data_IF_392253518588
#
_entry.id   IF_392253518588
#
_cell.length_a   1.000
_cell.length_b   1.000
_cell.length_c   1.000
_cell.angle_alpha   90.00
_cell.angle_beta   90.00
_cell.angle_gamma   90.00
#
_symmetry.space_group_name_H-M   'P 1'
#
loop_
_entity.id
_entity.type
_entity.pdbx_description
1 polymer ?
#
# COMPACT_ATOMS: atom_id res chain seq x y z
N UNK A 1 8.57 -28.35 5.79
CA UNK A 1 7.90 -27.85 7.19
C UNK A 1 6.51 -27.06 7.01
N UNK A 2 5.73 -27.22 5.83
CA UNK A 2 4.26 -26.86 5.38
C UNK A 2 3.11 -27.70 6.18
N UNK A 3 3.63 -28.61 6.11
CA UNK A 3 2.64 -29.75 7.37
C UNK A 3 2.34 -29.73 9.20
N UNK A 4 3.22 -28.72 9.55
CA UNK A 4 3.28 -28.27 10.80
C UNK A 4 2.18 -26.92 11.14
N UNK A 5 2.20 -26.35 9.93
CA UNK A 5 1.10 -25.50 10.35
C UNK A 5 -0.15 -25.78 9.97
N UNK A 6 -0.44 -26.32 9.03
CA UNK A 6 -1.54 -26.97 9.08
C UNK A 6 -2.31 -27.72 10.08
N UNK A 7 -1.50 -28.14 10.56
CA UNK A 7 -1.77 -29.06 12.05
C UNK A 7 -1.97 -28.32 13.06
N UNK A 8 -0.95 -27.31 13.47
CA UNK A 8 -1.57 -26.17 14.62
C UNK A 8 -2.49 -25.45 14.46
N UNK A 9 -3.12 -25.48 12.96
CA UNK A 9 -4.42 -24.71 12.94
C UNK A 9 -5.64 -25.80 13.43
N UNK A 10 -5.18 -26.76 12.82
CA UNK A 10 -6.15 -27.84 13.55
C UNK A 10 -6.63 -28.11 14.84
N UNK A 11 -4.97 -28.05 15.14
CA UNK A 11 -5.02 -28.46 16.90
C UNK A 11 -5.06 -27.21 18.26
N UNK A 12 -5.17 -26.48 17.52
CA UNK A 12 -5.79 -25.11 18.20
C UNK A 12 -4.82 -25.20 19.88
N UNK A 13 -3.59 -25.09 19.40
CA UNK A 13 -2.47 -24.41 20.36
C UNK A 13 -1.82 -23.07 20.14
N UNK A 14 -2.96 -22.83 21.68
CA UNK A 14 -2.38 -21.19 21.22
C UNK A 14 -0.81 -20.65 21.58
N UNK A 15 0.10 -21.28 22.27
CA UNK A 15 1.18 -21.16 22.33
C UNK A 15 2.00 -21.05 21.43
N UNK A 16 1.55 -21.74 20.30
CA UNK A 16 2.33 -21.71 19.20
C UNK A 16 1.73 -20.93 17.98
N UNK A 17 0.50 -20.56 17.98
CA UNK A 17 0.07 -19.36 17.17
C UNK A 17 0.77 -17.98 17.15
N UNK A 18 0.85 -17.58 18.33
CA UNK A 18 1.30 -16.24 18.65
C UNK A 18 2.77 -15.77 18.11
N UNK A 19 3.85 -16.97 18.27
CA UNK A 19 4.92 -16.75 17.88
C UNK A 19 5.56 -16.52 16.58
N UNK A 20 4.12 -17.42 15.71
CA UNK A 20 4.28 -18.35 14.39
C UNK A 20 3.84 -17.20 13.58
N UNK A 21 2.84 -16.42 14.55
CA UNK A 21 1.89 -15.25 13.76
C UNK A 21 2.82 -14.01 13.84
N UNK A 22 3.53 -13.72 14.59
CA UNK A 22 4.59 -12.63 14.89
C UNK A 22 5.59 -12.78 13.63
N UNK A 23 6.40 -13.65 13.37
CA UNK A 23 7.11 -14.48 12.71
C UNK A 23 6.50 -14.01 11.49
N UNK A 24 5.40 -14.55 11.01
CA UNK A 24 4.41 -14.25 9.96
C UNK A 24 4.70 -12.93 8.89
N UNK A 25 4.08 -12.55 10.23
CA UNK A 25 4.21 -11.03 9.73
C UNK A 25 5.30 -10.05 9.82
N UNK A 26 6.39 -10.55 10.15
CA UNK A 26 8.03 -10.10 10.08
C UNK A 26 8.31 -10.42 8.92
N UNK A 27 8.15 -11.46 8.51
CA UNK A 27 8.40 -11.86 6.93
C UNK A 27 7.33 -11.42 5.92
N UNK A 28 6.20 -11.15 6.01
CA UNK A 28 5.58 -10.89 5.23
C UNK A 28 5.87 -9.39 4.98
N UNK A 29 6.23 -8.57 6.21
CA UNK A 29 6.50 -7.34 5.74
C UNK A 29 8.10 -6.93 5.20
N UNK A 30 8.65 -7.99 5.40
CA UNK A 30 10.45 -8.19 4.96
C UNK A 30 10.65 -8.47 3.34
N UNK A 31 9.35 -8.61 2.89
CA UNK A 31 9.46 -9.08 1.30
C UNK A 31 9.22 -7.31 0.67
N UNK A 32 8.07 -6.37 1.02
CA UNK A 32 8.19 -4.85 0.53
C UNK A 32 8.41 -4.29 0.84
N UNK A 33 9.81 -4.21 1.86
CA UNK A 33 10.73 -3.62 2.27
C UNK A 33 11.86 -3.80 1.64
N UNK A 34 12.58 -5.29 1.43
CA UNK A 34 13.13 -5.32 0.93
C UNK A 34 13.44 -5.07 -0.70
N UNK A 35 12.03 -5.22 -1.61
CA UNK A 35 11.92 -4.59 -2.95
C UNK A 35 12.12 -3.05 -2.96
N UNK A 36 11.77 -2.63 -1.93
CA UNK A 36 11.98 -0.78 -1.85
C UNK A 36 13.47 -0.88 -1.87
N UNK A 37 14.54 -1.66 -1.08
CA UNK A 37 15.84 -1.29 -0.99
C UNK A 37 16.45 -1.47 -1.75
N UNK A 38 16.23 -2.79 -2.54
CA UNK A 38 16.56 -2.95 -3.12
C UNK A 38 16.21 -2.05 -4.57
N UNK A 39 15.41 -1.43 -4.94
CA UNK A 39 15.21 0.02 -5.60
C UNK A 39 16.25 1.27 -5.28
N UNK A 40 16.16 1.52 -3.85
CA UNK A 40 17.01 2.65 -3.08
C UNK A 40 18.36 2.32 -3.41
N UNK A 41 19.31 0.95 -3.94
CA UNK A 41 20.73 1.23 -3.92
C UNK A 41 20.90 1.79 -5.26
N UNK A 42 20.16 1.50 -6.08
CA UNK A 42 20.52 2.55 -7.59
C UNK A 42 20.21 3.86 -7.48
N UNK A 43 21.60 4.49 -7.15
CA UNK A 43 21.77 5.73 -6.51
C UNK A 43 21.90 6.63 -8.20
N UNK A 44 22.41 6.05 -9.29
CA UNK A 44 21.60 6.70 -10.43
C UNK A 44 20.60 7.21 -11.06
N UNK A 45 18.96 6.83 -10.48
CA UNK A 45 18.08 6.83 -10.49
C UNK A 45 17.55 7.43 -9.27
N UNK A 46 17.46 8.72 -9.22
CA UNK A 46 17.04 9.64 -8.34
C UNK A 46 15.63 9.57 -7.62
N UNK A 47 14.64 8.87 -8.36
CA UNK A 47 13.21 8.51 -8.12
C UNK A 47 13.39 7.65 -7.38
N UNK A 48 14.53 6.72 -7.34
CA UNK A 48 14.58 5.50 -6.61
C UNK A 48 15.61 5.58 -5.32
N UNK A 49 16.51 6.05 -5.50
CA UNK A 49 17.30 6.26 -5.01
C UNK A 49 16.98 7.03 -3.43
N UNK A 50 16.23 7.24 -2.82
CA UNK A 50 15.91 8.06 -1.31
C UNK A 50 14.62 6.52 -0.46
N UNK A 51 15.26 7.36 0.98
CA UNK A 51 14.76 6.32 1.63
C UNK A 51 12.83 6.55 1.22
N UNK A 52 11.87 7.07 1.36
CA UNK A 52 10.39 7.29 1.64
C UNK A 52 10.41 5.80 0.47
N UNK A 53 10.75 5.38 -0.84
CA UNK A 53 10.43 4.15 -1.03
C UNK A 53 10.20 3.29 -0.63
N UNK A 54 11.43 2.95 0.29
CA UNK A 54 11.30 1.81 1.00
C UNK A 54 9.77 1.44 1.86
N UNK A 55 9.57 2.78 2.58
CA UNK A 55 8.51 2.68 3.49
C UNK A 55 7.02 2.83 2.93
N UNK A 56 7.38 3.51 1.16
CA UNK A 56 5.87 3.12 0.39
C UNK A 56 5.66 1.77 0.17
N UNK A 57 6.52 1.26 -0.39
CA UNK A 57 6.04 0.15 -0.66
C UNK A 57 5.76 -0.99 0.44
N UNK A 58 6.37 -0.75 1.59
CA UNK A 58 5.25 -1.26 2.93
C UNK A 58 4.34 -0.64 2.98
N UNK A 59 3.87 0.24 3.43
CA UNK A 59 2.70 0.72 3.26
C UNK A 59 1.81 0.17 2.31
N UNK A 60 2.26 0.62 1.31
CA UNK A 60 1.03 0.04 0.16
C UNK A 60 0.59 -1.18 0.11
N UNK A 61 1.80 -2.41 0.86
CA UNK A 61 1.01 -3.46 0.83
C UNK A 61 0.11 -3.88 2.17
N UNK A 62 0.27 -3.23 2.92
CA UNK A 62 -0.68 -3.08 4.03
C UNK A 62 -2.08 -2.65 3.77
N UNK A 63 -1.88 -1.60 2.48
CA UNK A 63 -3.49 -1.19 1.79
C UNK A 63 -3.89 -2.62 1.35
N UNK A 64 -3.32 -2.83 0.19
CA UNK A 64 -4.03 -4.61 -0.04
C UNK A 64 -3.78 -5.72 0.50
N UNK A 65 -3.50 -5.66 1.65
CA UNK A 65 -3.49 -6.86 2.57
C UNK A 65 -4.79 -6.30 3.12
N UNK A 66 -5.14 -4.77 3.78
CA UNK A 66 -6.22 -4.91 4.07
C UNK A 66 -7.31 -5.03 3.42
N UNK A 67 -7.60 -4.87 2.08
CA UNK A 67 -8.41 -5.20 1.35
C UNK A 67 -8.69 -6.68 0.89
N UNK A 68 -7.75 -7.48 0.83
CA UNK A 68 -7.85 -8.89 0.74
C UNK A 68 -8.77 -9.56 1.83
N UNK A 69 -8.15 -9.17 3.60
CA UNK A 69 -9.02 -9.04 4.23
C UNK A 69 -10.37 -9.14 4.69
N UNK A 70 -10.76 -7.50 4.30
CA UNK A 70 -12.01 -7.34 4.22
C UNK A 70 -12.90 -8.19 2.94
N UNK A 71 -12.65 -8.10 2.25
CA UNK A 71 -13.25 -9.32 1.22
C UNK A 71 -13.78 -10.51 1.64
N UNK A 72 -11.77 -11.44 2.38
CA UNK A 72 -12.59 -12.83 2.91
C UNK A 72 -14.02 -12.58 4.23
N UNK A 73 -13.85 -11.24 5.05
CA UNK A 73 -14.27 -11.62 6.09
C UNK A 73 -15.67 -11.22 5.20
N UNK A 74 -16.28 -10.14 4.42
CA UNK A 74 -17.31 -10.06 4.06
C UNK A 74 -17.77 -11.26 3.33
N UNK A 75 -17.10 -12.00 2.25
CA UNK A 75 -17.70 -13.02 1.36
C UNK A 75 -18.01 -14.16 2.64
N UNK A 76 -17.40 -14.69 4.00
CA UNK A 76 -17.63 -15.33 4.96
C UNK A 76 -18.69 -14.56 5.95
N UNK A 77 -19.69 -13.49 5.76
CA UNK A 77 -20.63 -12.93 6.46
C UNK A 77 -19.93 -12.75 8.18
N UNK A 78 -18.60 -12.70 7.79
CA UNK A 78 -18.05 -12.40 9.33
C UNK A 78 -17.41 -10.86 9.75
N UNK A 79 -18.01 -10.12 9.26
CA UNK A 79 -17.68 -8.67 9.37
C UNK A 79 -18.26 -7.97 10.50
N UNK A 80 -17.59 -8.83 12.00
CA UNK A 80 -19.01 -7.71 13.43
C UNK A 80 -17.47 -6.70 13.61
N UNK A 81 -18.58 -6.38 14.61
CA UNK A 81 -18.02 -5.04 14.94
C UNK A 81 -16.73 -4.58 15.25
N UNK A 82 -15.89 -5.90 16.09
CA UNK A 82 -14.25 -5.73 16.01
C UNK A 82 -13.58 -6.00 15.09
N UNK A 83 -13.46 -6.77 14.22
CA UNK A 83 -13.43 -6.92 12.61
C UNK A 83 -13.28 -5.45 12.26
N UNK A 84 -14.69 -4.95 12.07
CA UNK A 84 -14.42 -3.49 11.65
C UNK A 84 -13.76 -2.58 12.23
N UNK A 85 -13.59 -2.33 13.31
CA UNK A 85 -13.00 -1.47 14.12
C UNK A 85 -11.53 -1.55 13.95
N UNK A 86 -10.90 -2.48 14.10
CA UNK A 86 -9.70 -3.01 13.80
C UNK A 86 -8.80 -2.62 12.59
N UNK A 87 -9.84 -3.22 11.74
CA UNK A 87 -9.57 -3.03 10.02
C UNK A 87 -9.87 -1.89 9.48
N UNK A 88 -10.71 -0.60 10.24
CA UNK A 88 -10.62 0.76 9.71
C UNK A 88 -9.29 1.40 10.20
N UNK A 89 -9.16 1.22 11.50
CA UNK A 89 -8.15 1.88 12.08
C UNK A 89 -7.15 1.65 10.87
N UNK A 90 -6.70 0.07 10.47
CA UNK A 90 -5.53 -0.05 10.10
C UNK A 90 -5.54 0.42 8.55
N UNK A 91 -6.37 0.54 7.67
CA UNK A 91 -6.75 1.15 6.58
C UNK A 91 -6.51 2.76 6.89
N UNK A 92 -7.58 3.64 7.84
CA UNK A 92 -7.04 4.95 8.20
C UNK A 92 -5.95 5.30 8.34
N UNK A 93 -4.89 4.48 9.09
CA UNK A 93 -3.06 4.69 9.47
C UNK A 93 -2.81 4.83 8.11
N UNK A 94 -2.79 3.45 7.13
CA UNK A 94 -2.27 3.25 6.00
C UNK A 94 -2.62 4.23 4.89
N UNK A 95 -3.89 4.78 4.94
CA UNK A 95 -3.85 5.57 3.89
C UNK A 95 -3.32 7.29 4.42
N UNK A 96 -3.11 7.90 5.56
CA UNK A 96 -2.96 8.76 6.03
C UNK A 96 -1.20 8.37 5.46
N UNK A 97 -0.60 7.60 6.41
CA UNK A 97 0.88 7.38 5.99
C UNK A 97 1.16 7.18 4.35
N UNK A 98 0.16 6.48 3.56
CA UNK A 98 0.60 6.94 2.01
C UNK A 98 -0.05 7.99 1.42
N UNK A 99 -0.96 8.83 2.05
CA UNK A 99 -1.33 10.62 1.31
C UNK A 99 0.18 10.90 2.13
N UNK A 100 0.64 11.16 2.83
CA UNK A 100 1.91 11.86 3.60
C UNK A 100 3.38 11.73 2.76
N UNK A 101 3.27 10.44 2.65
CA UNK A 101 4.22 9.78 1.69
C UNK A 101 4.50 10.15 0.05
N UNK A 102 2.99 10.03 -0.46
CA UNK A 102 2.55 11.07 -1.40
C UNK A 102 3.11 12.14 -1.92
N UNK A 103 2.29 13.07 -1.02
CA UNK A 103 2.63 14.28 -0.97
C UNK A 103 3.92 14.58 -0.67
N UNK A 104 4.51 13.86 0.27
CA UNK A 104 6.64 13.82 0.67
C UNK A 104 7.21 13.73 -1.28
N UNK A 105 6.39 12.74 -1.98
CA UNK A 105 7.36 12.36 -3.26
C UNK A 105 7.03 13.62 -4.62
N UNK A 106 5.71 13.78 -3.77
CA UNK A 106 4.93 15.11 -5.32
C UNK A 106 5.94 16.59 -4.78
N UNK A 107 6.38 16.53 -3.57
CA UNK A 107 6.97 17.90 -3.66
C UNK A 107 8.39 17.28 -3.69
N UNK A 108 9.00 16.67 -4.27
CA UNK A 108 10.74 15.83 -4.38
C UNK A 108 10.61 15.95 -5.42
N UNK A 109 9.32 15.71 -6.74
CA UNK A 109 9.49 15.98 -7.90
C UNK A 109 9.18 16.88 -8.44
N UNK A 110 8.56 18.00 -7.81
CA UNK A 110 8.25 19.26 -7.95
C UNK A 110 9.29 19.81 -7.70
N UNK A 111 10.49 20.08 -6.86
CA UNK A 111 11.61 20.76 -6.33
C UNK A 111 13.23 19.94 -6.20
N UNK A 112 13.24 18.98 -6.73
CA UNK A 112 14.38 17.83 -6.88
C UNK A 112 14.64 18.67 -8.19
N UNK A 113 16.00 17.63 -8.09
CA UNK A 113 17.22 17.96 -9.00
C UNK A 113 16.25 17.78 -10.69
N UNK A 114 17.31 18.10 -11.19
CA UNK A 114 16.77 18.09 -12.72
C UNK A 114 16.45 16.88 -13.56
N UNK A 115 16.98 15.38 -13.10
CA UNK A 115 16.09 14.02 -13.11
C UNK A 115 14.80 14.21 -12.67
N UNK A 116 14.53 14.47 -11.28
CA UNK A 116 13.46 14.43 -10.30
C UNK A 116 12.12 15.16 -11.29
N UNK A 117 12.80 16.63 -11.89
CA UNK A 117 11.81 17.37 -12.64
C UNK A 117 11.64 16.54 -13.96
N UNK A 118 12.24 15.78 -14.97
CA UNK A 118 12.20 15.48 -16.29
C UNK A 118 10.90 14.21 -15.60
N UNK A 119 11.21 13.27 -14.47
CA UNK A 119 10.54 12.38 -13.84
C UNK A 119 9.46 12.95 -14.43
N UNK A 120 9.41 14.03 -13.18
CA UNK A 120 7.75 14.51 -13.39
C UNK A 120 6.91 15.38 -14.83
N UNK A 121 7.65 15.80 -15.09
CA UNK A 121 6.95 15.87 -16.79
C UNK A 121 6.80 14.54 -17.46
N UNK A 122 7.38 12.97 -17.36
CA UNK A 122 6.99 12.13 -17.89
C UNK A 122 5.95 11.52 -17.13
N UNK A 123 5.72 11.90 -16.27
CA UNK A 123 4.64 11.35 -14.78
C UNK A 123 3.55 11.96 -15.73
N UNK A 124 3.17 12.80 -15.79
CA UNK A 124 1.95 13.83 -16.42
C UNK A 124 1.70 13.83 -17.95
N UNK A 125 3.15 13.54 -18.47
CA UNK A 125 2.62 12.99 -19.92
C UNK A 125 2.03 11.55 -20.36
N UNK A 126 2.56 11.00 -19.51
CA UNK A 126 2.59 9.48 -19.95
C UNK A 126 1.50 8.94 -18.90
N UNK A 127 2.15 8.97 -17.65
CA UNK A 127 1.52 8.20 -16.55
C UNK A 127 0.36 9.19 -15.66
N UNK A 128 -0.28 10.18 -16.38
CA UNK A 128 -1.44 11.35 -15.40
C UNK A 128 -2.18 10.62 -15.00
N UNK A 129 -3.26 9.90 -15.74
CA UNK A 129 -4.41 9.05 -14.83
C UNK A 129 -4.07 7.91 -14.30
N UNK A 130 -3.18 7.24 -14.15
CA UNK A 130 -2.36 6.47 -12.85
C UNK A 130 -2.12 7.22 -11.56
N UNK A 131 -1.17 8.29 -11.99
CA UNK A 131 -0.89 8.93 -10.79
C UNK A 131 -1.81 9.91 -10.18
N UNK A 132 -2.86 10.64 -10.88
CA UNK A 132 -3.72 11.50 -10.36
C UNK A 132 -5.22 10.68 -10.34
N UNK A 133 -5.54 10.19 -11.52
CA UNK A 133 -6.76 9.58 -11.17
C UNK A 133 -6.91 8.32 -10.67
N UNK A 134 -6.12 7.54 -10.50
CA UNK A 134 -6.29 5.99 -10.30
C UNK A 134 -5.28 6.14 -8.44
N UNK A 135 -4.54 6.79 -8.53
CA UNK A 135 -3.52 6.94 -7.18
C UNK A 135 -4.32 8.07 -6.60
N UNK A 136 -4.32 9.20 -6.75
CA UNK A 136 -4.97 10.12 -5.93
C UNK A 136 -6.39 9.88 -5.39
N UNK A 137 -7.04 10.42 -6.56
CA UNK A 137 -8.38 10.35 -6.52
C UNK A 137 -9.13 9.18 -6.20
N UNK A 138 -8.64 7.65 -7.00
CA UNK A 138 -9.40 6.58 -6.64
C UNK A 138 -8.55 5.91 -5.72
N UNK A 139 -7.34 6.01 -5.31
CA UNK A 139 -6.80 5.29 -4.05
C UNK A 139 -6.47 5.66 -2.99
N UNK A 140 -6.86 7.51 -3.13
CA UNK A 140 -6.57 7.36 -1.51
C UNK A 140 -7.64 8.49 -0.85
N UNK A 141 -8.22 9.50 -1.99
CA UNK A 141 -9.28 10.53 -1.34
C UNK A 141 -10.58 9.67 -1.44
N UNK A 142 -10.50 8.85 -2.77
CA UNK A 142 -12.25 8.54 -2.13
C UNK A 142 -12.17 7.31 -0.96
N UNK A 143 -11.21 6.34 -0.94
CA UNK A 143 -11.05 5.82 0.06
C UNK A 143 -11.46 6.11 1.53
N UNK A 144 -10.73 7.62 1.74
CA UNK A 144 -10.64 8.42 3.16
C UNK A 144 -11.89 9.12 2.95
N UNK A 145 -12.28 9.48 2.06
CA UNK A 145 -14.00 9.63 2.27
C UNK A 145 -14.81 8.75 2.42
N UNK A 146 -15.13 7.23 1.94
CA UNK A 146 -16.02 6.29 2.42
C UNK A 146 -15.61 5.68 4.26
N UNK A 147 -14.13 6.02 4.35
CA UNK A 147 -13.98 5.48 5.33
C UNK A 147 -14.49 7.06 6.64
N UNK A 148 -14.35 8.01 6.59
CA UNK A 148 -15.37 9.10 7.37
C UNK A 148 -16.71 8.41 7.09
N UNK A 149 -17.47 7.95 6.07
CA UNK A 149 -18.70 7.57 5.77
C UNK A 149 -19.10 6.70 6.78
N UNK A 150 -18.24 5.20 6.92
CA UNK A 150 -18.20 4.37 7.26
C UNK A 150 -17.87 4.38 8.99
N UNK A 151 -17.14 5.60 9.44
CA UNK A 151 -16.82 5.86 10.67
C UNK A 151 -18.21 6.10 11.30
N UNK A 152 -19.16 6.73 10.57
CA UNK A 152 -20.33 6.91 11.55
C UNK A 152 -21.43 6.33 11.08
N UNK A 153 -21.57 5.35 10.22
CA UNK A 153 -22.36 4.57 9.69
C UNK A 153 -21.60 3.01 9.17
N UNK A 154 -21.58 2.10 10.14
CA UNK A 154 -20.74 0.88 10.09
C UNK A 154 -21.28 0.51 8.69
N UNK A 155 -20.83 -0.25 7.62
CA UNK A 155 -21.01 -0.67 6.89
C UNK A 155 -20.26 -1.84 6.01
N UNK A 156 -20.35 -2.81 6.08
CA UNK A 156 -18.96 -3.85 5.36
C UNK A 156 -18.94 -3.57 4.13
N UNK A 157 -19.76 -3.59 3.14
CA UNK A 157 -19.36 -3.90 2.15
C UNK A 157 -19.04 -2.06 1.36
N UNK A 158 -19.39 -1.28 2.10
CA UNK A 158 -18.39 0.27 2.13
C UNK A 158 -17.03 0.49 2.17
N UNK A 159 -16.95 -0.19 3.67
CA UNK A 159 -15.55 -0.50 3.97
C UNK A 159 -14.85 -1.34 2.75
N UNK A 160 -15.14 -2.25 2.65
CA UNK A 160 -14.31 -3.32 1.86
C UNK A 160 -14.22 -2.75 0.28
N UNK A 161 -15.61 -1.89 0.08
CA UNK A 161 -15.22 -1.52 -1.43
C UNK A 161 -13.81 0.00 -1.19
N UNK A 162 -14.07 0.86 -0.01
CA UNK A 162 -12.49 1.64 0.19
C UNK A 162 -10.98 1.01 0.31
N UNK A 163 -11.47 -0.32 1.11
CA UNK A 163 -10.04 -1.00 1.07
C UNK A 163 -9.49 -1.23 -0.20
N UNK A 164 -10.86 -2.18 -1.12
CA UNK A 164 -10.06 -2.50 -2.89
C UNK A 164 -9.87 -1.14 -3.67
N UNK A 165 -10.19 -0.10 -3.29
CA UNK A 165 -9.89 1.07 -4.30
C UNK A 165 -8.77 1.32 -4.13
N UNK A 166 -8.17 1.22 -2.73
CA UNK A 166 -7.07 1.44 -1.81
C UNK A 166 -6.07 0.85 -2.71
N UNK A 167 -6.34 -0.64 -2.43
CA UNK A 167 -5.22 -1.76 -3.21
C UNK A 167 -4.95 -1.71 -4.64
N UNK A 168 -6.28 -0.96 -5.05
CA UNK A 168 -6.02 -1.09 -6.82
C UNK A 168 -5.01 0.27 -7.00
N UNK A 169 -5.38 1.50 -6.66
CA UNK A 169 -4.49 2.86 -6.53
C UNK A 169 -2.93 2.25 -5.86
N UNK A 170 -2.83 1.47 -4.83
CA UNK A 170 -1.72 1.52 -4.41
C UNK A 170 -0.60 0.24 -5.58
N UNK A 171 -1.54 -0.59 -6.50
CA UNK A 171 -1.39 -1.37 -7.39
C UNK A 171 -0.22 0.31 -8.61
N UNK A 172 -1.22 0.42 -8.78
CA UNK A 172 -1.29 1.75 -9.87
C UNK A 172 0.23 2.50 -9.72
N UNK A 173 0.41 3.05 -8.28
CA UNK A 173 1.26 4.08 -7.53
C UNK A 173 2.77 2.89 -8.05
N UNK A 174 2.77 1.99 -7.70
CA UNK A 174 4.17 0.81 -7.56
C UNK A 174 3.98 1.46 -9.04
N UNK A 175 3.31 0.92 -10.04
CA UNK A 175 3.61 0.78 -11.19
C UNK A 175 4.37 2.33 -12.13
N UNK A 176 3.32 3.28 -11.40
CA UNK A 176 3.85 4.61 -12.16
C UNK A 176 5.44 4.71 -11.60
N UNK A 177 5.74 4.65 -10.33
CA UNK A 177 7.23 4.38 -9.44
C UNK A 177 8.27 3.68 -10.15
N UNK A 178 8.12 3.03 -10.56
CA UNK A 178 8.74 1.58 -10.97
C UNK A 178 9.20 2.47 -12.66
N UNK A 179 7.78 2.59 -13.63
CA UNK A 179 8.28 2.86 -14.60
C UNK A 179 8.70 4.09 -15.34
N UNK A 180 8.23 5.30 -14.20
CA UNK A 180 8.80 7.06 -13.85
C UNK A 180 10.10 6.63 -14.10
N UNK A 181 10.99 5.87 -13.01
CA UNK A 181 12.10 6.00 -12.51
C UNK A 181 13.20 5.32 -13.97
N UNK A 182 12.36 4.06 -14.64
CA UNK A 182 13.31 3.32 -15.85
C UNK A 182 13.25 4.10 -16.91
N UNK A 183 12.13 4.95 -17.39
CA UNK A 183 12.73 5.96 -18.40
C UNK A 183 12.79 7.11 -18.28
N UNK A 184 13.00 7.61 -17.50
CA UNK A 184 13.80 8.82 -16.98
C UNK A 184 15.30 8.38 -16.69
N UNK A 185 16.10 7.61 -16.93
CA UNK A 185 17.32 7.35 -17.16
C UNK A 185 17.73 7.06 -18.64
N UNK A 186 16.48 7.17 -19.55
CA UNK A 186 16.54 6.76 -21.16
C UNK A 186 16.67 7.91 -21.57
N UNK A 187 16.08 8.68 -21.15
CA UNK A 187 15.67 10.16 -21.79
C UNK A 187 17.00 10.87 -21.14
N UNK A 188 17.80 10.87 -20.11
CA UNK A 188 18.81 11.76 -19.22
C UNK A 188 19.61 11.35 -19.93
#
# INVERSE_FOLDING_TARGET
MHHRFLAALWFNRPQLLKPIGILGMLLSLSMPLYTGLDLMVHQTRELWSNPTISVLFVILSVNSGTALVSLIQLARGQFDAKTHEFLHWFLYVALGVTLALFLGELVTLLYGSGELQQAWILINERFWLQFWGLKLLLGILLPLSLMIVTQYRPNAALFTLAAVFSAIGAYFFRTVLIYAGQLTQIYY
#
